data_IF_608573982080
#
_entry.id   IF_608573982080
#
_cell.length_a   1.000
_cell.length_b   1.000
_cell.length_c   1.000
_cell.angle_alpha   90.00
_cell.angle_beta   90.00
_cell.angle_gamma   90.00
#
_symmetry.space_group_name_H-M   'P 1'
#
loop_
_entity.id
_entity.type
_entity.pdbx_description
1 polymer ?
#
# COMPACT_ATOMS: atom_id res chain seq x y z
N UNK A 1 9.70 21.05 -9.57
CA UNK A 1 9.92 20.94 -7.61
C UNK A 1 10.91 20.90 -7.51
N UNK A 2 11.42 21.39 -6.26
CA UNK A 2 12.56 20.71 -5.77
C UNK A 2 12.56 19.65 -4.88
N UNK A 3 11.33 18.56 -4.59
CA UNK A 3 11.22 17.63 -4.13
C UNK A 3 10.88 16.63 -4.85
N UNK A 4 11.64 15.42 -4.61
CA UNK A 4 11.59 14.30 -5.64
C UNK A 4 11.20 13.62 -4.90
N UNK A 5 9.96 12.04 -5.58
CA UNK A 5 10.18 10.73 -5.02
C UNK A 5 11.01 9.79 -5.92
N UNK A 6 12.14 9.27 -6.22
CA UNK A 6 12.65 8.68 -6.88
C UNK A 6 12.43 7.17 -6.14
N UNK A 7 11.68 6.51 -7.64
CA UNK A 7 10.78 4.87 -7.27
C UNK A 7 12.27 3.97 -7.99
N UNK A 8 12.72 3.16 -7.51
CA UNK A 8 14.30 2.13 -8.34
C UNK A 8 12.97 0.70 -8.53
N UNK A 9 13.40 1.00 -10.62
CA UNK A 9 12.47 0.03 -10.88
C UNK A 9 13.34 -1.48 -10.52
N UNK A 10 14.68 -1.34 -10.74
CA UNK A 10 15.79 -2.52 -10.53
C UNK A 10 15.27 -3.25 -9.13
N UNK A 11 15.19 -2.67 -8.08
CA UNK A 11 14.95 -2.79 -6.75
C UNK A 11 13.21 -3.94 -6.71
N UNK A 12 12.25 -2.65 -7.37
CA UNK A 12 10.86 -3.37 -7.28
C UNK A 12 10.81 -4.80 -8.20
N UNK A 13 11.91 -5.17 -9.55
CA UNK A 13 11.99 -6.54 -9.91
C UNK A 13 12.33 -7.14 -9.29
N UNK A 14 13.63 -6.77 -8.64
CA UNK A 14 14.47 -7.93 -7.46
C UNK A 14 13.40 -8.46 -6.45
N UNK A 15 12.67 -7.14 -5.76
CA UNK A 15 11.51 -7.94 -4.83
C UNK A 15 10.13 -8.96 -5.53
N UNK A 16 10.01 -8.32 -6.71
CA UNK A 16 9.26 -8.92 -7.50
C UNK A 16 9.42 -10.52 -7.73
N UNK A 17 10.50 -10.81 -7.95
CA UNK A 17 11.69 -11.90 -8.15
C UNK A 17 11.84 -12.66 -7.33
N UNK A 18 11.96 -12.38 -5.60
CA UNK A 18 11.75 -12.85 -4.11
C UNK A 18 10.81 -13.41 -4.12
N UNK A 19 9.48 -12.44 -4.08
CA UNK A 19 7.80 -12.75 -3.85
C UNK A 19 7.80 -14.17 -4.71
N UNK A 20 7.81 -14.05 -5.98
CA UNK A 20 7.36 -14.85 -6.99
C UNK A 20 8.09 -16.64 -6.54
N UNK A 21 9.17 -16.17 -6.40
CA UNK A 21 9.38 -17.54 -5.52
C UNK A 21 9.00 -18.61 -4.67
N UNK A 22 8.59 -17.23 -3.34
CA UNK A 22 7.56 -18.30 -2.32
C UNK A 22 6.42 -18.46 -2.98
N UNK A 23 5.77 -17.65 -4.05
CA UNK A 23 4.74 -18.40 -4.48
C UNK A 23 3.96 -17.29 -6.09
N UNK A 24 3.78 -18.62 -6.95
CA UNK A 24 3.58 -18.25 -8.28
C UNK A 24 2.43 -17.26 -8.44
N UNK A 25 1.60 -17.47 -7.63
CA UNK A 25 -0.08 -17.00 -7.48
C UNK A 25 -0.50 -16.04 -7.04
N UNK A 26 -0.28 -14.74 -7.28
CA UNK A 26 -0.29 -13.62 -6.65
C UNK A 26 -1.14 -12.50 -7.29
N UNK A 27 -2.14 -11.98 -6.56
CA UNK A 27 -2.94 -10.44 -6.37
C UNK A 27 -2.38 -9.38 -5.96
N UNK A 28 -2.08 -8.75 -6.83
CA UNK A 28 -0.93 -7.63 -6.82
C UNK A 28 -1.76 -6.42 -6.14
N UNK A 29 -1.29 -5.93 -5.01
CA UNK A 29 -2.20 -4.62 -4.37
C UNK A 29 -1.74 -3.13 -4.27
N UNK A 30 -2.82 -2.70 -5.66
CA UNK A 30 -2.01 -1.18 -5.73
C UNK A 30 -3.03 -0.28 -5.23
N UNK A 31 -3.98 -0.01 -3.93
CA UNK A 31 -4.42 0.34 -3.61
C UNK A 31 -4.00 1.77 -3.50
N UNK A 32 -4.27 3.04 -3.07
CA UNK A 32 -4.23 4.12 -2.43
C UNK A 32 -2.78 4.35 -3.34
N UNK A 33 -3.57 4.50 -4.67
CA UNK A 33 -2.76 5.15 -6.04
C UNK A 33 -1.17 4.74 -5.97
N UNK A 34 -0.97 3.04 -5.50
CA UNK A 34 -0.19 2.30 -5.36
C UNK A 34 0.60 2.65 -4.20
N UNK A 35 0.31 2.70 -3.30
CA UNK A 35 0.76 3.10 -1.62
C UNK A 35 1.25 4.68 -2.23
N UNK A 36 0.91 5.14 -2.83
CA UNK A 36 1.26 6.90 -3.24
C UNK A 36 2.34 7.02 -4.22
N UNK A 37 2.56 5.94 -4.53
CA UNK A 37 3.72 5.77 -5.78
C UNK A 37 3.64 6.34 -7.48
N UNK A 38 1.71 6.32 -6.93
CA UNK A 38 1.48 6.62 -8.90
C UNK A 38 1.23 5.14 -9.44
N UNK A 39 -0.20 4.30 -9.82
CA UNK A 39 -0.53 3.49 -10.58
C UNK A 39 0.37 3.29 -11.88
N UNK A 40 0.40 4.52 -12.47
CA UNK A 40 0.49 4.86 -13.92
C UNK A 40 2.41 4.82 -13.95
N UNK A 41 2.83 4.81 -12.45
CA UNK A 41 4.28 4.08 -12.14
C UNK A 41 4.62 3.03 -12.45
N UNK A 42 3.58 2.28 -11.34
CA UNK A 42 3.96 0.35 -10.73
C UNK A 42 3.54 -0.13 -12.33
N UNK A 43 1.90 -0.13 -12.55
CA UNK A 43 1.52 -1.20 -13.47
C UNK A 43 1.85 -1.48 -14.58
N UNK A 44 2.58 -0.10 -15.38
CA UNK A 44 3.70 -0.72 -16.90
C UNK A 44 4.86 -1.65 -16.02
N UNK A 45 5.40 -1.84 -14.85
CA UNK A 45 6.61 -2.56 -14.35
C UNK A 45 5.65 -4.26 -14.31
N UNK A 46 4.71 -4.22 -13.87
CA UNK A 46 4.35 -5.33 -13.22
C UNK A 46 3.62 -6.41 -15.00
N UNK A 47 3.09 -5.53 -15.81
CA UNK A 47 2.34 -5.71 -16.71
C UNK A 47 3.81 -6.36 -17.82
N UNK A 48 5.02 -5.77 -17.90
CA UNK A 48 5.81 -6.34 -18.81
C UNK A 48 6.13 -7.76 -17.85
N UNK A 49 6.10 -8.18 -16.43
CA UNK A 49 6.24 -9.66 -16.13
C UNK A 49 4.89 -10.60 -16.06
N UNK A 50 4.02 -9.85 -16.82
CA UNK A 50 3.03 -10.45 -17.22
C UNK A 50 1.82 -11.07 -15.82
N UNK A 51 1.86 -9.81 -15.27
CA UNK A 51 0.90 -10.17 -14.30
C UNK A 51 -0.57 -9.16 -14.85
N UNK A 52 -1.34 -10.25 -14.34
CA UNK A 52 -2.71 -9.87 -15.03
C UNK A 52 -3.90 -10.00 -13.40
N UNK A 53 -3.19 -10.11 -12.01
CA UNK A 53 -4.25 -10.20 -10.91
C UNK A 53 -3.56 -8.93 -10.11
N UNK A 54 -5.21 -8.11 -10.19
CA UNK A 54 -4.64 -6.87 -9.36
C UNK A 54 -5.53 -6.42 -8.48
N UNK A 55 -5.85 -5.61 -6.97
CA UNK A 55 -6.51 -5.61 -5.91
C UNK A 55 -6.30 -4.05 -5.81
N UNK A 56 -7.58 -3.07 -5.91
CA UNK A 56 -7.47 -1.78 -5.72
C UNK A 56 -8.70 -1.58 -4.02
N UNK A 57 -8.72 -0.57 -3.75
CA UNK A 57 -9.49 -0.21 -2.70
C UNK A 57 -10.79 0.42 -3.39
N UNK A 58 -10.75 1.61 -4.30
CA UNK A 58 -12.19 2.19 -4.72
C UNK A 58 -12.29 1.55 -6.07
N UNK A 59 -13.35 1.90 -6.80
CA UNK A 59 -13.69 1.68 -8.19
C UNK A 59 -12.96 2.85 -8.91
N UNK A 60 -12.64 3.94 -8.34
CA UNK A 60 -11.88 4.80 -9.53
C UNK A 60 -10.35 4.46 -9.76
N UNK A 61 -9.64 4.11 -8.64
CA UNK A 61 -8.73 3.45 -8.96
C UNK A 61 -8.56 2.29 -10.03
N UNK A 62 -9.99 0.92 -9.74
CA UNK A 62 -9.89 -0.18 -10.62
C UNK A 62 -10.11 0.36 -12.21
N UNK A 63 -10.71 1.70 -12.24
CA UNK A 63 -10.90 2.41 -13.61
C UNK A 63 -9.85 2.86 -14.42
N UNK A 64 -8.71 3.43 -13.78
CA UNK A 64 -7.57 4.21 -13.49
C UNK A 64 -6.48 3.04 -14.10
N UNK A 65 -6.51 1.52 -13.49
CA UNK A 65 -5.85 0.93 -13.64
C UNK A 65 -5.87 0.16 -14.86
N UNK A 66 -7.34 0.22 -15.46
CA UNK A 66 -7.77 -0.72 -16.78
C UNK A 66 -7.16 0.67 -17.82
N UNK A 67 -7.81 1.60 -17.09
CA UNK A 67 -7.42 2.72 -18.79
C UNK A 67 -5.96 2.82 -19.00
N UNK A 68 -4.84 2.51 -17.98
CA UNK A 68 -3.32 2.61 -17.98
C UNK A 68 -3.06 1.42 -18.64
N UNK A 69 -3.86 0.36 -18.40
CA UNK A 69 -3.40 -0.64 -19.16
C UNK A 69 -3.95 -0.89 -20.50
N UNK A 70 -4.84 -0.02 -20.71
CA UNK A 70 -5.42 -0.41 -22.50
C UNK A 70 -4.79 0.74 -22.96
N UNK A 71 -4.15 1.59 -22.61
CA UNK A 71 -3.11 2.79 -23.59
C UNK A 71 -1.48 2.17 -23.87
N UNK A 72 -1.62 0.95 -23.08
CA UNK A 72 -0.18 -0.07 -22.99
C UNK A 72 -0.24 -1.29 -23.61
N UNK A 73 -1.37 -1.54 -23.63
CA UNK A 73 -1.67 -3.01 -24.07
C UNK A 73 -1.08 -3.11 -25.76
N UNK A 74 -0.50 -4.50 -26.11
CA UNK A 74 -0.24 -5.10 -27.28
C UNK A 74 -1.49 -5.90 -28.02
N UNK A 75 -1.63 -5.77 -28.53
CA UNK A 75 -2.23 -6.67 -29.64
C UNK A 75 -2.26 -8.53 -29.06
N UNK A 76 -3.81 -9.13 -28.49
CA UNK A 76 -4.01 -9.91 -27.86
C UNK A 76 -3.19 -10.62 -26.23
N UNK A 77 -2.92 -9.23 -25.89
CA UNK A 77 -3.10 -9.27 -24.42
C UNK A 77 -4.08 -9.94 -23.48
N UNK A 78 -4.37 -10.64 -22.92
CA UNK A 78 -4.75 -10.86 -21.91
C UNK A 78 -5.80 -9.95 -20.93
N UNK A 79 -6.82 -9.66 -20.89
CA UNK A 79 -7.42 -8.57 -20.14
C UNK A 79 -7.58 -8.58 -18.69
N UNK A 80 -7.03 -7.81 -17.79
CA UNK A 80 -6.99 -7.94 -15.85
C UNK A 80 -8.31 -8.19 -15.39
N UNK A 81 -7.66 -8.95 -14.66
CA UNK A 81 -8.59 -9.33 -13.52
C UNK A 81 -8.23 -8.28 -12.16
N UNK A 82 -9.23 -7.27 -11.91
CA UNK A 82 -9.34 -6.14 -10.98
C UNK A 82 -10.32 -6.29 -10.14
N UNK A 83 -9.50 -6.59 -8.63
CA UNK A 83 -10.83 -6.68 -7.54
C UNK A 83 -10.53 -5.52 -6.94
N UNK A 84 -11.85 -4.96 -6.86
CA UNK A 84 -12.15 -3.82 -5.74
C UNK A 84 -12.48 -4.37 -4.44
N UNK A 85 -11.62 -3.97 -3.28
CA UNK A 85 -11.83 -4.48 -2.11
C UNK A 85 -12.45 -4.00 -0.76
N UNK A 86 -12.94 -2.76 -1.47
CA UNK A 86 -14.14 -1.89 -0.34
C UNK A 86 -15.06 -2.09 -1.10
N UNK A 87 -16.46 -1.24 -0.80
CA UNK A 87 -17.61 -1.08 -0.96
C UNK A 87 -17.73 -0.40 -2.41
N UNK A 88 -18.46 -0.43 -3.36
CA UNK A 88 -18.86 0.09 -4.22
C UNK A 88 -20.34 0.60 -4.12
N UNK A 89 -20.02 1.87 -4.89
CA UNK A 89 -21.90 2.57 -4.15
C UNK A 89 -22.81 1.99 -5.32
N UNK A 90 -23.95 1.63 -4.92
CA UNK A 90 -24.87 0.99 -5.67
C UNK A 90 -25.07 2.06 -6.70
N UNK A 91 -25.24 3.13 -7.30
CA UNK A 91 -24.63 3.64 -8.48
C UNK A 91 -23.57 3.69 -9.45
N UNK A 92 -22.59 2.91 -8.78
CA UNK A 92 -21.45 2.61 -9.36
C UNK A 92 -21.79 1.14 -9.54
N UNK A 93 -22.11 0.25 -9.42
CA UNK A 93 -22.45 -1.01 -9.78
C UNK A 93 -22.52 -1.43 -11.76
N UNK A 94 -23.39 -0.53 -12.08
CA UNK A 94 -23.09 -0.49 -13.57
C UNK A 94 -22.27 -0.64 -14.19
N UNK A 95 -21.43 0.23 -14.02
CA UNK A 95 -19.96 0.96 -13.94
C UNK A 95 -19.21 -0.08 -14.16
N UNK A 96 -19.22 -0.66 -12.85
CA UNK A 96 -18.65 -2.01 -12.49
C UNK A 96 -18.57 -3.08 -13.21
N UNK A 97 -19.79 -3.39 -13.70
CA UNK A 97 -20.13 -4.74 -13.93
C UNK A 97 -19.57 -4.26 -15.75
N UNK A 98 -20.33 -3.53 -16.32
CA UNK A 98 -19.61 -2.96 -17.63
C UNK A 98 -17.75 -3.04 -18.01
N UNK A 99 -17.15 -2.26 -16.82
CA UNK A 99 -16.34 -2.20 -16.81
C UNK A 99 -15.00 -3.57 -16.58
N UNK A 100 -15.88 -4.91 -15.96
CA UNK A 100 -16.00 -6.16 -15.32
C UNK A 100 -15.01 -6.08 -14.39
N UNK A 101 -15.14 -4.76 -13.54
CA UNK A 101 -14.44 -4.89 -12.27
C UNK A 101 -14.97 -5.89 -11.42
N UNK A 102 -14.26 -6.50 -10.34
CA UNK A 102 -14.49 -7.59 -9.41
C UNK A 102 -14.86 -7.03 -8.42
N UNK A 103 -16.03 -7.46 -7.61
CA UNK A 103 -17.01 -6.71 -6.57
C UNK A 103 -16.61 -7.73 -5.71
N UNK A 104 -15.96 -6.82 -4.13
CA UNK A 104 -16.05 -7.38 -3.04
C UNK A 104 -17.96 -7.75 -2.12
N UNK A 105 -17.72 -8.62 -2.12
CA UNK A 105 -19.21 -8.65 -0.78
C UNK A 105 -18.72 -9.22 0.54
N UNK A 106 -19.35 -8.11 1.65
CA UNK A 106 -19.12 -8.90 2.90
C UNK A 106 -19.85 -8.34 3.83
N UNK A 107 -21.23 -8.06 3.72
CA UNK A 107 -22.18 -8.18 4.71
C UNK A 107 -23.78 -8.40 3.92
N UNK A 108 -24.50 -8.92 4.27
CA UNK A 108 -26.13 -9.28 4.24
C UNK A 108 -26.67 -7.87 3.63
N UNK A 109 -26.60 -7.12 4.16
CA UNK A 109 -27.10 -5.65 3.64
C UNK A 109 -26.20 -5.08 2.49
N UNK A 110 -25.34 -5.11 2.50
CA UNK A 110 -24.72 -4.67 0.89
C UNK A 110 -25.55 -5.78 -0.12
N UNK A 111 -25.54 -7.24 -0.40
CA UNK A 111 -26.01 -7.90 -0.90
C UNK A 111 -27.52 -7.06 -1.47
N UNK A 112 -28.31 -6.86 -0.17
CA UNK A 112 -29.65 -6.61 -0.49
C UNK A 112 -29.97 -5.33 -1.12
N UNK A 113 -29.41 -4.41 -1.05
CA UNK A 113 -28.97 -3.14 -1.82
C UNK A 113 -28.42 -3.43 -2.94
N UNK A 114 -27.57 -4.34 -3.12
CA UNK A 114 -27.05 -5.03 -4.81
C UNK A 114 -28.26 -5.21 -5.10
N UNK A 115 -28.77 -6.27 -4.86
CA UNK A 115 -30.13 -7.11 -5.52
C UNK A 115 -30.66 -6.14 -6.53
N UNK A 116 -31.64 -5.41 -5.36
CA UNK A 116 -32.45 -4.01 -5.76
C UNK A 116 -31.75 -2.92 -7.03
N UNK A 117 -30.54 -2.65 -6.63
CA UNK A 117 -30.14 -2.39 -7.86
C UNK A 117 -30.15 -2.76 -9.22
N UNK A 118 -29.67 -3.90 -9.13
CA UNK A 118 -28.82 -4.93 -10.29
C UNK A 118 -30.49 -5.41 -10.60
N UNK A 119 -31.49 -5.55 -10.60
CA UNK A 119 -32.70 -6.27 -11.04
C UNK A 119 -33.40 -4.97 -12.16
N UNK A 120 -32.87 -3.59 -11.78
CA UNK A 120 -33.47 -2.41 -12.56
C UNK A 120 -31.85 -2.22 -13.59
N UNK A 121 -30.81 -2.87 -13.99
CA UNK A 121 -30.10 -3.06 -14.69
C UNK A 121 -30.31 -3.78 -15.95
N UNK A 122 -30.12 -3.54 -16.92
CA UNK A 122 -29.98 -4.31 -18.43
C UNK A 122 -28.76 -4.98 -18.46
N UNK A 123 -27.85 -6.18 -17.39
CA UNK A 123 -26.85 -6.35 -17.49
C UNK A 123 -26.49 -7.30 -18.47
N UNK A 124 -25.81 -6.73 -19.51
CA UNK A 124 -25.49 -8.29 -20.64
C UNK A 124 -24.27 -8.75 -20.25
N UNK A 125 -23.14 -8.52 -19.27
CA UNK A 125 -21.87 -9.20 -18.55
C UNK A 125 -22.58 -9.93 -17.25
N UNK A 126 -21.37 -11.08 -17.15
CA UNK A 126 -21.27 -11.49 -15.91
C UNK A 126 -20.64 -11.01 -15.17
N UNK A 127 -21.45 -11.06 -13.44
CA UNK A 127 -20.98 -10.33 -12.72
C UNK A 127 -20.09 -11.18 -11.74
N UNK A 128 -18.39 -10.83 -11.57
CA UNK A 128 -17.94 -11.69 -10.66
C UNK A 128 -17.57 -10.96 -8.98
N UNK A 129 -17.55 -11.66 -8.33
CA UNK A 129 -18.00 -11.57 -7.08
C UNK A 129 -16.43 -12.13 -6.12
N UNK A 130 -16.46 -11.67 -4.99
CA UNK A 130 -15.14 -11.86 -4.27
C UNK A 130 -16.31 -12.25 -2.49
N UNK A 131 -16.23 -13.34 -2.22
CA UNK A 131 -16.94 -13.35 -1.24
C UNK A 131 -15.94 -12.94 0.51
N UNK A 132 -15.77 -11.88 1.07
CA UNK A 132 -15.17 -11.55 2.30
C UNK A 132 -16.01 -12.15 3.43
N UNK A 133 -15.09 -13.09 3.92
CA UNK A 133 -15.59 -13.58 5.33
C UNK A 133 -14.48 -12.75 6.90
N UNK A 134 -15.22 -12.44 8.36
CA UNK A 134 -14.27 -12.12 9.34
C UNK A 134 -13.96 -13.50 9.79
N UNK A 135 -12.54 -13.24 10.40
CA UNK A 135 -11.93 -14.35 10.82
C UNK A 135 -11.06 -13.97 12.63
N UNK A 136 -11.76 -12.66 12.72
CA UNK A 136 -10.92 -11.96 13.64
C UNK A 136 -10.49 -10.82 13.51
N UNK A 137 -10.60 -10.16 12.31
CA UNK A 137 -10.07 -8.85 12.11
C UNK A 137 -11.07 -7.52 12.51
N UNK A 138 -12.43 -7.64 12.39
CA UNK A 138 -13.72 -7.25 12.80
C UNK A 138 -13.71 -6.11 12.37
N UNK A 139 -13.20 -5.90 10.83
CA UNK A 139 -13.46 -4.49 10.01
C UNK A 139 -14.39 -5.23 8.77
N UNK A 140 -14.60 -5.99 8.00
CA UNK A 140 -15.21 -6.13 6.80
C UNK A 140 -15.35 -7.57 6.55
N UNK A 141 -16.43 -8.20 6.64
CA UNK A 141 -16.64 -9.51 5.85
C UNK A 141 -17.60 -9.88 6.49
N UNK A 142 -18.14 -10.85 5.74
CA UNK A 142 -19.57 -12.30 6.91
C UNK A 142 -18.94 -12.36 7.32
N UNK A 143 -19.82 -12.79 8.82
CA UNK A 143 -19.65 -13.82 9.76
C UNK A 143 -20.15 -14.84 9.48
N UNK A 144 -19.64 -15.90 10.30
CA UNK A 144 -19.70 -17.61 10.18
C UNK A 144 -21.21 -17.67 9.75
N UNK A 145 -21.93 -17.28 10.51
CA UNK A 145 -24.05 -17.66 11.04
C UNK A 145 -24.37 -17.31 9.81
N UNK A 146 -23.35 -16.22 8.97
CA UNK A 146 -24.63 -15.62 8.26
C UNK A 146 -24.35 -16.57 7.08
N UNK A 147 -23.62 -17.23 6.73
CA UNK A 147 -23.54 -18.47 5.47
C UNK A 147 -24.60 -18.30 4.89
N UNK A 148 -25.78 -19.54 5.96
CA UNK A 148 -27.16 -20.12 5.37
C UNK A 148 -28.05 -18.71 4.45
N UNK A 149 -27.93 -17.35 5.49
CA UNK A 149 -28.65 -16.28 4.67
C UNK A 149 -27.94 -16.03 3.05
N UNK A 150 -26.38 -15.96 3.51
CA UNK A 150 -25.81 -15.56 1.80
C UNK A 150 -26.20 -16.46 0.89
N UNK A 151 -26.51 -18.10 1.26
CA UNK A 151 -26.88 -18.65 0.42
C UNK A 151 -28.45 -18.49 -0.35
N UNK A 152 -29.19 -18.20 0.82
CA UNK A 152 -30.54 -17.79 0.24
C UNK A 152 -30.16 -16.19 -0.60
N UNK A 153 -29.20 -15.61 -0.55
CA UNK A 153 -29.27 -14.45 -1.39
C UNK A 153 -28.57 -14.99 -2.42
N UNK A 154 -27.59 -15.34 -2.47
CA UNK A 154 -27.07 -15.62 -3.72
C UNK A 154 -28.40 -16.60 -4.79
N UNK A 155 -28.62 -17.55 -4.08
CA UNK A 155 -30.06 -18.41 -4.72
C UNK A 155 -30.92 -17.48 -5.27
N UNK A 156 -31.62 -16.05 -4.86
CA UNK A 156 -32.15 -15.01 -5.04
C UNK A 156 -31.95 -14.19 -6.69
N UNK A 157 -30.19 -13.79 -6.54
CA UNK A 157 -29.87 -13.48 -7.70
C UNK A 157 -29.74 -13.99 -8.71
N UNK A 158 -30.25 -15.05 -8.41
CA UNK A 158 -29.50 -16.71 -9.75
C UNK A 158 -31.24 -16.70 -10.04
N UNK A 159 -32.73 -16.82 -8.93
CA UNK A 159 -33.80 -16.48 -9.74
C UNK A 159 -34.21 -15.19 -10.32
N UNK A 160 -33.80 -13.99 -9.77
CA UNK A 160 -33.89 -12.81 -10.74
C UNK A 160 -33.19 -13.00 -11.80
N UNK A 161 -32.41 -13.80 -12.37
CA UNK A 161 -32.02 -14.11 -14.00
C UNK A 161 -30.43 -12.70 -14.22
N UNK A 162 -30.10 -13.12 -12.61
CA UNK A 162 -28.61 -11.92 -12.83
C UNK A 162 -27.53 -13.23 -12.99
N UNK A 163 -26.81 -13.02 -13.88
CA UNK A 163 -25.57 -13.86 -14.46
C UNK A 163 -24.60 -13.48 -13.82
N UNK A 164 -23.68 -14.41 -12.84
CA UNK A 164 -22.83 -13.80 -11.60
C UNK A 164 -21.91 -15.16 -11.44
N UNK A 165 -20.58 -14.71 -11.25
CA UNK A 165 -19.84 -16.13 -10.88
C UNK A 165 -19.31 -15.76 -9.08
N UNK A 166 -18.60 -16.72 -8.80
CA UNK A 166 -17.83 -15.97 -7.15
C UNK A 166 -16.80 -16.70 -7.88
N UNK A 167 -15.74 -15.68 -8.21
CA UNK A 167 -14.65 -16.00 -8.35
C UNK A 167 -13.82 -16.39 -7.24
N UNK A 168 -13.74 -16.08 -6.04
CA UNK A 168 -13.24 -16.11 -4.46
C UNK A 168 -14.08 -15.78 -3.79
N UNK A 169 -12.98 -16.56 -2.34
CA UNK A 169 -13.29 -16.39 -1.43
C UNK A 169 -12.20 -15.97 -0.33
N UNK A 170 -12.11 -15.40 0.80
CA UNK A 170 -10.98 -14.93 1.15
C UNK A 170 -11.46 -14.26 2.59
N UNK A 171 -10.25 -13.74 3.04
CA UNK A 171 -10.13 -13.31 4.77
C UNK A 171 -8.59 -12.56 4.65
N UNK A 172 -8.63 -11.67 5.65
CA UNK A 172 -7.57 -11.40 6.25
C UNK A 172 -7.31 -11.37 7.74
N UNK A 173 -5.71 -12.20 7.75
CA UNK A 173 -5.38 -12.27 9.16
C UNK A 173 -5.25 -11.14 9.44
N UNK A 174 -5.64 -10.96 11.22
CA UNK A 174 -5.29 -9.37 12.26
C UNK A 174 -4.30 -10.33 13.09
N UNK A 175 -3.18 -9.41 13.72
CA UNK A 175 -2.47 -9.68 14.81
C UNK A 175 -1.48 -10.94 14.28
N UNK A 176 -0.67 -10.79 13.20
CA UNK A 176 0.22 -12.05 12.45
C UNK A 176 1.30 -12.28 13.83
N UNK A 177 1.23 -11.01 14.66
CA UNK A 177 2.95 -11.51 15.78
C UNK A 177 2.26 -12.28 16.52
N UNK A 178 1.06 -12.72 17.09
CA UNK A 178 0.69 -13.47 17.92
C UNK A 178 0.31 -15.22 16.90
N UNK A 179 0.99 -16.49 16.79
CA UNK A 179 0.89 -17.23 16.28
C UNK A 179 -0.45 -17.94 16.69
N UNK A 180 -0.92 -18.39 18.27
CA UNK A 180 -2.20 -18.60 18.75
C UNK A 180 -3.55 -18.08 18.06
N UNK A 181 -3.28 -16.19 17.87
CA UNK A 181 -4.39 -15.47 16.81
C UNK A 181 -4.43 -15.90 15.57
N UNK A 182 -3.36 -16.19 15.30
CA UNK A 182 -3.53 -16.49 13.79
C UNK A 182 -4.20 -17.82 13.09
N UNK A 183 -3.67 -18.95 14.11
CA UNK A 183 -4.37 -20.39 13.94
C UNK A 183 -5.43 -20.07 14.30
N UNK A 184 -6.52 -19.65 15.28
CA UNK A 184 -7.88 -19.87 15.66
C UNK A 184 -8.45 -18.86 14.31
N UNK A 185 -7.73 -17.24 13.79
CA UNK A 185 -8.67 -17.19 12.28
C UNK A 185 -8.41 -18.37 11.19
N UNK A 186 -7.03 -19.18 10.94
CA UNK A 186 -6.88 -20.18 9.60
C UNK A 186 -8.07 -20.82 9.83
N UNK A 187 -8.28 -21.82 11.44
CA UNK A 187 -9.24 -22.72 11.50
C UNK A 187 -10.78 -22.65 11.85
N UNK A 188 -11.28 -20.58 11.72
CA UNK A 188 -12.16 -20.48 11.74
C UNK A 188 -12.30 -20.38 10.02
N UNK A 189 -11.43 -19.87 9.42
CA UNK A 189 -11.24 -19.33 7.53
C UNK A 189 -11.66 -21.25 7.41
N UNK A 190 -11.23 -22.38 7.73
CA UNK A 190 -11.65 -23.98 7.59
C UNK A 190 -12.66 -24.09 7.63
N UNK A 191 -13.47 -23.48 8.88
CA UNK A 191 -14.93 -23.90 9.25
C UNK A 191 -15.94 -23.19 8.50
N UNK A 192 -15.37 -21.74 7.72
CA UNK A 192 -16.17 -21.25 6.81
C UNK A 192 -16.38 -22.21 5.35
N UNK A 193 -14.96 -22.46 4.95
CA UNK A 193 -14.96 -23.30 3.58
C UNK A 193 -15.70 -24.07 3.32
N UNK A 194 -15.84 -24.93 4.60
CA UNK A 194 -16.54 -26.15 4.54
C UNK A 194 -17.98 -25.91 4.91
N UNK A 195 -18.80 -24.95 5.69
CA UNK A 195 -19.92 -24.74 5.39
C UNK A 195 -20.57 -23.97 4.28
N UNK A 196 -19.58 -23.31 3.58
CA UNK A 196 -19.99 -22.83 2.48
C UNK A 196 -20.15 -23.89 1.37
N UNK A 197 -19.43 -24.89 1.05
CA UNK A 197 -19.60 -26.02 0.38
C UNK A 197 -20.51 -27.43 0.84
N UNK A 198 -21.13 -27.21 2.38
CA UNK A 198 -22.24 -28.07 2.54
C UNK A 198 -23.55 -27.09 2.08
N UNK A 199 -23.53 -25.62 1.79
CA UNK A 199 -24.25 -24.80 1.37
C UNK A 199 -24.35 -24.34 -0.02
N UNK A 200 -23.76 -25.48 -0.69
CA UNK A 200 -24.08 -25.31 -2.26
C UNK A 200 -22.78 -24.17 -2.76
N UNK A 201 -22.52 -23.51 -2.06
CA UNK A 201 -21.94 -22.42 -2.47
C UNK A 201 -20.66 -22.81 -3.38
N UNK A 202 -20.52 -22.91 -4.59
CA UNK A 202 -19.19 -22.84 -5.55
C UNK A 202 -18.65 -21.77 -5.94
N UNK A 203 -16.93 -21.88 -5.80
CA UNK A 203 -15.50 -20.61 -5.94
C UNK A 203 -14.64 -21.26 -6.72
N UNK A 204 -14.27 -20.42 -7.68
CA UNK A 204 -13.02 -20.55 -8.16
C UNK A 204 -11.59 -21.17 -7.10
N UNK A 205 -11.53 -20.00 -7.09
CA UNK A 205 -10.12 -20.30 -5.70
C UNK A 205 -10.27 -19.35 -4.57
N UNK A 206 -9.68 -19.39 -3.40
CA UNK A 206 -9.11 -19.06 -2.01
C UNK A 206 -8.09 -18.41 -1.67
N UNK A 207 -8.02 -17.27 -1.11
CA UNK A 207 -7.18 -16.72 -0.42
C UNK A 207 -6.89 -15.92 0.57
N UNK A 208 -6.00 -16.29 1.52
CA UNK A 208 -5.89 -15.82 3.27
C UNK A 208 -4.84 -14.50 2.87
N UNK A 209 -3.55 -15.06 2.86
CA UNK A 209 -2.09 -14.46 3.24
C UNK A 209 -2.28 -13.10 2.23
N UNK A 210 -1.51 -12.18 3.20
CA UNK A 210 -0.83 -10.75 2.95
C UNK A 210 0.45 -11.22 2.80
N UNK A 211 0.99 -9.80 2.36
CA UNK A 211 2.78 -9.68 2.68
C UNK A 211 3.16 -9.92 3.96
N UNK A 212 3.12 -9.55 4.80
CA UNK A 212 3.35 -10.08 6.37
C UNK A 212 3.23 -11.48 6.73
N UNK A 213 1.93 -12.15 6.54
CA UNK A 213 1.71 -13.76 6.79
C UNK A 213 2.20 -14.52 5.79
N UNK A 214 3.13 -14.02 4.88
CA UNK A 214 3.66 -15.17 3.89
C UNK A 214 5.00 -15.31 4.25
N UNK A 215 5.59 -14.29 4.08
CA UNK A 215 6.98 -14.30 4.88
C UNK A 215 7.47 -14.82 6.27
N UNK A 216 6.28 -14.81 6.91
CA UNK A 216 6.09 -15.30 8.54
C UNK A 216 6.20 -16.80 8.54
N UNK A 217 5.31 -17.12 7.98
CA UNK A 217 4.58 -19.03 7.90
C UNK A 217 5.02 -19.02 6.28
N UNK A 218 5.38 -18.49 5.43
CA UNK A 218 6.24 -19.47 4.35
C UNK A 218 4.80 -20.22 2.98
N UNK A 219 5.00 -21.06 3.29
CA UNK A 219 3.62 -21.97 2.54
C UNK A 219 2.75 -22.62 3.13
N UNK A 220 2.32 -22.43 4.51
CA UNK A 220 1.92 -23.07 5.80
C UNK A 220 0.50 -22.66 5.47
N UNK A 221 0.14 -21.42 5.05
CA UNK A 221 -1.35 -21.14 4.86
C UNK A 221 -1.59 -20.71 3.28
N UNK A 222 -0.91 -20.92 2.27
CA UNK A 222 -1.43 -20.42 0.53
C UNK A 222 -2.29 -21.68 0.40
N UNK A 223 -3.17 -20.63 0.38
CA UNK A 223 -4.21 -21.20 -0.80
C UNK A 223 -4.35 -21.09 -2.00
N UNK A 224 -4.70 -20.77 -2.72
CA UNK A 224 -4.54 -20.69 -4.16
C UNK A 224 -4.23 -19.36 -4.62
N UNK A 225 -4.13 -18.05 -4.00
CA UNK A 225 -3.46 -16.96 -4.31
C UNK A 225 -3.14 -16.36 -2.95
N UNK A 226 -2.58 -15.71 -3.02
CA UNK A 226 -1.69 -14.43 -1.99
C UNK A 226 -1.52 -13.14 -2.71
N UNK A 227 -2.25 -12.07 -1.19
CA UNK A 227 -2.12 -10.51 -1.97
C UNK A 227 -0.89 -10.02 -1.50
N UNK A 228 -0.33 -9.40 -2.69
CA UNK A 228 1.11 -8.64 -2.43
C UNK A 228 0.75 -7.45 -2.64
N UNK A 229 1.15 -6.26 -1.65
CA UNK A 229 0.80 -4.64 -1.66
C UNK A 229 2.55 -3.89 -1.27
N UNK A 230 2.64 -3.93 0.24
CA UNK A 230 3.95 -3.27 0.55
C UNK A 230 4.93 -4.11 0.48
N UNK A 231 5.27 -5.33 0.23
CA UNK A 231 6.56 -6.19 0.10
C UNK A 231 7.06 -5.34 -1.14
N UNK A 232 5.93 -5.72 -2.24
CA UNK A 232 6.98 -4.98 -3.28
C UNK A 232 7.40 -4.00 -3.32
N UNK A 233 6.73 -3.43 -2.30
CA UNK A 233 8.18 -1.96 -2.30
C UNK A 233 9.01 -2.03 -1.04
N UNK A 234 9.64 -3.17 -0.65
CA UNK A 234 10.40 -3.47 0.54
C UNK A 234 9.57 -2.87 1.90
N UNK A 235 8.65 -2.74 1.83
CA UNK A 235 8.30 -2.36 3.12
C UNK A 235 7.64 -3.99 3.94
N UNK A 236 8.81 -4.17 4.98
CA UNK A 236 7.87 -5.48 6.02
C UNK A 236 8.52 -5.33 7.11
N UNK A 237 7.76 -5.22 8.07
CA UNK A 237 7.94 -4.31 9.57
C UNK A 237 8.18 -5.69 10.76
N UNK A 238 7.51 -7.22 10.00
CA UNK A 238 7.88 -8.41 11.07
C UNK A 238 9.07 -9.23 10.60
N UNK A 239 9.67 -8.82 9.72
CA UNK A 239 11.06 -9.89 9.25
C UNK A 239 11.89 -8.79 8.80
N UNK A 240 13.05 -9.12 9.49
CA UNK A 240 14.48 -8.75 9.56
C UNK A 240 14.78 -10.25 8.80
N UNK A 241 15.40 -9.58 7.53
CA UNK A 241 16.23 -10.41 6.62
C UNK A 241 15.97 -11.33 5.48
N UNK A 242 14.36 -11.32 4.88
CA UNK A 242 14.23 -11.61 3.82
C UNK A 242 14.87 -11.19 2.89
N UNK A 243 15.45 -10.28 2.89
CA UNK A 243 16.28 -9.48 1.34
C UNK A 243 15.28 -8.67 0.81
N UNK A 244 14.03 -8.50 1.18
CA UNK A 244 13.71 -6.84 0.36
C UNK A 244 14.20 -5.85 0.49
N UNK A 245 14.09 -5.24 -0.97
CA UNK A 245 14.80 -3.96 -0.84
C UNK A 245 13.81 -2.56 -0.71
N UNK A 246 14.24 -1.88 -0.10
CA UNK A 246 13.40 -0.40 0.00
C UNK A 246 13.42 0.15 -1.35
N UNK A 247 12.62 0.79 -2.33
CA UNK A 247 12.45 0.73 -3.40
C UNK A 247 12.25 2.28 -3.66
N UNK A 248 12.35 3.06 -2.64
CA UNK A 248 11.83 4.49 -2.72
C UNK A 248 12.74 5.58 -2.20
N UNK A 249 13.13 6.50 -2.67
CA UNK A 249 14.00 7.64 -2.03
C UNK A 249 12.88 8.57 -2.09
N UNK A 250 13.31 9.94 -1.09
CA UNK A 250 12.57 10.96 -0.72
C UNK A 250 14.18 12.10 -1.09
N UNK A 251 13.82 12.84 -2.17
CA UNK A 251 15.29 13.20 -2.00
C UNK A 251 15.04 15.04 -2.32
N UNK A 252 15.92 16.30 -1.66
CA UNK A 252 15.77 17.18 -2.22
C UNK A 252 16.73 17.79 -2.10
N UNK A 253 17.57 18.86 -2.17
CA UNK A 253 18.80 19.94 -2.00
C UNK A 253 18.69 21.13 -1.11
N UNK A 254 19.95 21.03 -0.95
CA UNK A 254 20.40 22.68 0.36
C UNK A 254 19.90 23.48 -0.87
N UNK A 255 19.13 25.00 0.15
CA UNK A 255 18.48 25.91 -0.59
C UNK A 255 19.23 27.23 0.21
N UNK A 256 20.13 27.01 1.42
CA UNK A 256 20.20 28.32 2.07
C UNK A 256 21.22 27.78 2.95
N UNK A 257 22.62 28.30 3.75
CA UNK A 257 23.41 28.04 4.53
C UNK A 257 23.22 29.33 5.25
N UNK A 258 23.32 29.26 6.79
CA UNK A 258 23.35 30.52 7.65
C UNK A 258 24.35 30.03 9.21
N UNK A 259 25.15 31.23 9.13
CA UNK A 259 25.62 30.96 10.69
C UNK A 259 24.54 31.09 12.15
N UNK A 260 24.30 30.50 13.30
CA UNK A 260 23.40 30.78 14.21
C UNK A 260 24.72 30.94 15.06
N UNK A 261 24.49 31.69 15.90
CA UNK A 261 25.72 32.31 17.33
C UNK A 261 24.94 31.42 18.33
N UNK A 262 25.86 30.89 19.16
CA UNK A 262 25.66 30.12 20.41
C UNK A 262 24.13 30.81 21.11
N UNK A 263 23.28 30.20 22.09
CA UNK A 263 22.20 30.82 22.47
C UNK A 263 21.09 30.90 21.52
N UNK A 264 21.23 31.37 20.33
CA UNK A 264 20.17 31.56 19.10
C UNK A 264 19.45 30.59 19.24
N UNK A 265 17.99 31.01 18.48
CA UNK A 265 16.90 30.08 18.36
C UNK A 265 16.70 29.42 16.66
N UNK A 266 17.09 28.46 16.30
CA UNK A 266 16.41 28.21 14.72
C UNK A 266 15.06 27.11 14.76
N UNK A 267 14.18 27.69 14.12
CA UNK A 267 13.12 27.46 13.76
C UNK A 267 12.19 28.01 14.74
N UNK A 268 10.90 27.21 14.51
CA UNK A 268 9.87 28.06 15.87
C UNK A 268 10.13 27.13 17.18
N UNK A 269 8.97 27.50 17.83
CA UNK A 269 9.05 26.87 19.67
C UNK A 269 10.35 27.42 20.69
N UNK A 270 10.74 26.48 21.38
CA UNK A 270 11.81 26.59 22.20
C UNK A 270 13.20 25.46 22.00
N UNK A 271 12.43 24.72 21.24
CA UNK A 271 13.81 23.09 20.53
C UNK A 271 14.68 23.21 19.98
N UNK A 272 14.79 24.60 19.20
CA UNK A 272 15.70 25.04 18.23
C UNK A 272 17.30 25.82 19.02
N UNK A 273 17.28 26.48 20.40
CA UNK A 273 18.33 26.83 21.02
C UNK A 273 19.69 25.84 20.93
N UNK A 274 20.77 26.68 20.12
CA UNK A 274 21.88 25.79 19.72
C UNK A 274 22.90 26.29 20.92
N UNK A 275 23.36 25.41 20.95
CA UNK A 275 24.65 25.21 22.21
C UNK A 275 26.19 25.61 21.95
N UNK A 276 26.42 25.45 20.65
CA UNK A 276 27.67 26.22 20.03
C UNK A 276 27.12 27.03 19.09
N UNK A 277 28.21 27.81 18.41
CA UNK A 277 28.19 27.97 17.07
C UNK A 277 28.11 27.36 16.26
N UNK A 278 27.14 27.52 15.28
CA UNK A 278 26.20 26.37 14.83
C UNK A 278 26.18 26.73 13.24
N UNK A 279 26.79 26.02 12.03
CA UNK A 279 26.24 26.54 11.03
C UNK A 279 24.83 25.16 10.44
N UNK A 280 24.23 25.70 9.89
CA UNK A 280 22.49 24.85 9.23
C UNK A 280 22.39 25.28 7.78
N UNK A 281 21.97 24.55 7.46
CA UNK A 281 21.43 24.16 5.95
C UNK A 281 20.09 24.27 6.18
N UNK A 282 18.93 24.85 5.06
CA UNK A 282 17.67 25.11 5.01
C UNK A 282 17.26 24.31 3.56
N UNK A 283 16.43 22.87 3.94
CA UNK A 283 16.13 22.28 3.43
C UNK A 283 14.50 22.45 2.71
N UNK A 284 14.25 22.71 1.61
CA UNK A 284 13.04 22.73 0.94
C UNK A 284 11.85 21.76 0.63
N UNK A 285 11.46 21.12 1.98
CA UNK A 285 10.77 20.15 2.82
C UNK A 285 10.13 20.21 3.94
N UNK A 286 8.88 19.74 4.12
CA UNK A 286 8.27 20.03 5.59
C UNK A 286 7.19 19.36 5.47
N UNK A 287 6.14 19.74 6.44
CA UNK A 287 4.90 18.63 6.72
C UNK A 287 3.95 18.93 5.49
N UNK A 288 3.83 20.56 4.63
CA UNK A 288 2.59 20.15 3.68
C UNK A 288 3.37 18.90 2.54
N UNK A 289 4.57 18.36 2.67
CA UNK A 289 5.36 17.50 1.75
C UNK A 289 4.70 16.24 1.96
N UNK A 290 4.60 15.94 3.19
CA UNK A 290 4.33 14.45 4.02
C UNK A 290 5.17 14.10 4.92
N UNK A 291 6.45 15.20 5.16
CA UNK A 291 6.95 15.00 6.33
C UNK A 291 6.45 15.40 7.64
N UNK A 292 6.43 13.36 8.37
CA UNK A 292 5.96 13.39 9.30
C UNK A 292 6.10 14.74 10.90
N UNK A 293 5.60 15.92 11.12
CA UNK A 293 5.75 17.00 11.94
C UNK A 293 6.56 15.94 13.73
N UNK A 294 6.14 14.93 13.79
CA UNK A 294 6.04 14.24 15.11
C UNK A 294 8.08 13.74 15.10
N UNK A 295 8.35 13.87 13.81
CA UNK A 295 10.18 13.59 13.85
C UNK A 295 11.04 14.57 14.89
N UNK A 296 10.26 15.75 14.76
CA UNK A 296 10.89 17.08 15.51
C UNK A 296 10.95 16.65 17.22
N UNK A 297 10.81 15.55 17.89
CA UNK A 297 10.93 15.15 18.67
C UNK A 297 11.56 13.76 19.13
N UNK A 298 12.18 13.68 18.13
CA UNK A 298 12.65 12.46 18.01
C UNK A 298 14.41 13.14 17.75
N UNK A 299 15.47 11.71 17.32
CA UNK A 299 16.85 12.16 17.17
C UNK A 299 17.16 12.13 15.29
N UNK A 300 15.98 12.49 14.94
CA UNK A 300 15.67 12.62 13.23
C UNK A 300 16.93 13.31 12.80
N UNK A 301 17.46 12.46 11.30
CA UNK A 301 18.40 13.36 11.00
C UNK A 301 18.14 13.01 9.08
N UNK A 302 19.09 13.82 8.38
CA UNK A 302 18.59 13.98 6.82
C UNK A 302 20.32 13.71 6.42
N UNK A 303 20.36 12.91 5.07
CA UNK A 303 22.24 12.86 4.61
C UNK A 303 22.28 14.29 3.70
N UNK A 304 23.96 14.26 3.73
CA UNK A 304 24.08 15.24 3.16
C UNK A 304 25.46 14.77 2.58
N UNK A 305 26.16 14.64 1.88
CA UNK A 305 27.36 14.42 1.43
C UNK A 305 27.90 13.33 1.87
N UNK A 306 27.34 12.51 2.53
CA UNK A 306 27.11 10.85 2.80
C UNK A 306 27.32 11.30 4.96
N UNK A 307 27.17 11.80 5.16
CA UNK A 307 26.78 12.42 6.55
C UNK A 307 25.35 12.88 6.77
N UNK A 308 25.27 12.63 8.23
CA UNK A 308 23.67 12.79 9.25
C UNK A 308 23.78 13.97 9.54
N UNK A 309 22.94 14.87 9.19
CA UNK A 309 22.64 16.50 9.36
C UNK A 309 21.36 16.15 10.76
N UNK A 310 21.61 16.84 11.45
CA UNK A 310 20.39 16.33 12.65
C UNK A 310 19.47 17.21 12.14
N UNK A 311 18.21 17.06 12.02
CA UNK A 311 17.31 18.70 12.65
C UNK A 311 17.25 19.24 13.95
N UNK A 312 16.92 20.38 13.33
CA UNK A 312 17.03 21.42 14.01
C UNK A 312 15.98 21.91 14.62
N UNK A 313 15.14 22.27 16.04
CA UNK A 313 14.09 22.70 15.83
C UNK A 313 12.74 22.16 15.50
N UNK A 314 11.71 22.67 15.16
CA UNK A 314 10.39 22.62 14.71
C UNK A 314 10.45 22.29 13.18
N UNK A 315 9.92 21.22 12.76
CA UNK A 315 9.64 21.30 11.29
C UNK A 315 8.42 22.25 10.93
N UNK A 316 9.11 22.59 9.93
CA UNK A 316 7.78 23.66 9.25
C UNK A 316 6.97 23.49 7.92
N UNK A 317 6.48 24.26 7.60
CA UNK A 317 5.12 23.60 7.08
C UNK A 317 5.71 23.27 5.43
N UNK A 318 7.29 24.12 5.12
CA UNK A 318 7.60 23.70 3.47
C UNK A 318 9.32 23.88 3.73
N UNK A 319 9.62 23.52 4.90
CA UNK A 319 10.88 22.77 5.41
C UNK A 319 11.03 22.80 6.32
N UNK A 320 12.67 22.24 6.61
CA UNK A 320 13.84 22.14 8.03
C UNK A 320 14.68 22.48 7.69
N UNK A 321 14.78 22.88 8.64
CA UNK A 321 16.66 23.20 9.21
C UNK A 321 17.45 21.96 9.69
N UNK A 322 18.78 21.79 9.40
CA UNK A 322 19.37 21.00 9.87
C UNK A 322 21.06 21.48 10.22
N UNK A 323 21.55 21.06 11.10
CA UNK A 323 22.98 20.88 11.77
C UNK A 323 24.10 20.68 10.81
N UNK A 324 24.64 21.29 10.00
CA UNK A 324 25.71 21.26 9.06
C UNK A 324 27.21 21.13 9.40
N UNK A 325 27.33 21.78 10.69
CA UNK A 325 28.72 22.32 11.17
C UNK A 325 30.08 21.52 11.57
N UNK A 326 29.59 19.91 11.18
CA UNK A 326 30.57 19.10 11.63
C UNK A 326 31.01 18.35 9.99
N UNK A 327 29.54 19.07 9.06
CA UNK A 327 29.90 18.20 7.54
C UNK A 327 30.82 19.23 6.62
N UNK A 328 31.86 18.80 6.23
CA UNK A 328 32.59 19.66 5.22
C UNK A 328 32.14 19.81 3.58
N UNK A 329 32.63 21.12 3.43
CA UNK A 329 31.79 21.03 1.98
C UNK A 329 30.50 21.46 1.70
N UNK A 330 29.46 21.68 2.16
CA UNK A 330 28.38 21.26 1.79
C UNK A 330 28.06 22.90 1.39
N UNK A 331 26.99 22.74 -0.12
CA UNK A 331 26.86 23.70 -0.19
C UNK A 331 25.75 24.30 -1.02
N UNK A 332 25.43 25.27 -1.67
CA UNK A 332 23.78 25.35 -2.20
C UNK A 332 23.60 24.64 -3.16
N UNK A 333 22.65 24.23 -3.63
CA UNK A 333 22.14 23.20 -3.92
C UNK A 333 22.99 21.52 -4.12
N UNK A 334 23.88 21.46 -3.30
CA UNK A 334 23.63 20.44 -2.78
C UNK A 334 22.78 18.86 -2.12
N UNK A 335 23.01 17.96 -2.75
CA UNK A 335 21.55 17.00 -2.48
C UNK A 335 21.35 16.03 -1.35
N UNK A 336 20.00 16.42 -1.22
CA UNK A 336 19.92 16.40 0.23
C UNK A 336 18.93 14.81 -0.10
N UNK A 337 19.27 13.81 0.97
CA UNK A 337 18.83 12.45 1.02
C UNK A 337 17.95 12.50 2.30
N UNK A 338 16.33 12.74 1.87
CA UNK A 338 15.56 12.29 3.35
C UNK A 338 14.71 11.00 3.49
N UNK A 339 14.85 10.42 3.07
CA UNK A 339 14.58 8.95 2.99
C UNK A 339 15.58 8.32 1.49
N UNK A 340 15.80 7.25 1.43
CA UNK A 340 16.98 6.66 0.79
C UNK A 340 18.84 6.37 1.17
N UNK A 341 19.69 6.35 0.67
CA UNK A 341 21.10 5.44 0.65
C UNK A 341 21.56 6.56 0.03
N UNK A 342 22.58 7.22 1.52
CA UNK A 342 23.78 8.13 0.65
C UNK A 342 24.77 7.08 1.01
N UNK A 343 26.17 6.76 0.20
CA UNK A 343 26.84 6.33 0.50
C UNK A 343 26.74 4.83 1.35
N UNK A 344 27.41 5.07 3.09
CA UNK A 344 27.55 4.00 3.89
C UNK A 344 25.96 4.47 5.12
N UNK A 345 25.68 5.69 4.61
CA UNK A 345 24.02 5.71 5.57
C UNK A 345 23.05 5.67 4.49
N UNK A 346 21.91 5.04 5.39
CA UNK A 346 20.55 4.92 4.89
C UNK A 346 19.61 4.99 5.40
N UNK A 347 18.66 6.00 5.53
CA UNK A 347 17.37 6.16 6.26
C UNK A 347 16.32 5.47 5.72
N UNK A 348 15.50 4.15 6.05
CA UNK A 348 14.65 3.88 5.58
C UNK A 348 13.08 3.88 6.18
N UNK A 349 12.59 3.39 5.60
CA UNK A 349 10.84 3.98 5.63
C UNK A 349 10.49 3.12 7.31
N UNK A 350 11.51 1.82 7.69
CA UNK A 350 11.33 1.82 9.16
C UNK A 350 11.42 2.81 9.86
N UNK A 351 12.92 3.34 9.95
CA UNK A 351 13.10 3.99 10.47
C UNK A 351 12.51 5.88 11.05
N UNK A 352 12.01 6.02 9.05
CA UNK A 352 11.14 7.17 9.54
C UNK A 352 9.78 7.07 10.33
N UNK A 353 9.21 5.50 10.35
CA UNK A 353 7.98 5.21 11.03
C UNK A 353 8.38 4.95 12.35
N UNK A 354 9.42 4.97 12.98
CA UNK A 354 9.93 4.93 14.40
C UNK A 354 10.12 6.65 14.87
N UNK A 355 10.77 7.36 14.08
CA UNK A 355 10.70 8.79 14.38
C UNK A 355 9.64 9.35 14.39
N UNK A 356 8.73 9.04 13.71
CA UNK A 356 7.08 9.79 13.53
C UNK A 356 5.83 8.73 14.35
N UNK A 357 6.43 8.29 15.07
CA UNK A 357 5.86 7.16 15.98
C UNK A 357 4.50 6.79 15.36
N UNK A 358 4.91 5.87 14.02
CA UNK A 358 3.60 5.12 13.49
C UNK A 358 4.17 3.69 12.37
N UNK A 359 3.77 3.39 11.02
CA UNK A 359 4.44 2.43 10.17
C UNK A 359 4.28 3.20 8.95
N UNK A 360 4.95 2.23 8.11
CA UNK A 360 5.61 2.69 6.87
C UNK A 360 4.62 2.80 5.97
N UNK A 361 3.81 2.39 5.77
CA UNK A 361 2.70 2.22 5.37
C UNK A 361 2.43 4.13 5.34
N UNK A 362 1.76 4.70 6.15
CA UNK A 362 1.74 5.44 6.72
C UNK A 362 2.82 7.11 6.51
N UNK A 363 4.04 6.76 6.79
CA UNK A 363 5.00 7.30 5.91
C UNK A 363 5.04 7.35 4.90
N UNK A 364 4.78 6.62 4.04
CA UNK A 364 4.61 6.11 2.30
C UNK A 364 3.60 6.93 1.63
N UNK A 365 2.58 6.63 2.39
CA UNK A 365 0.95 6.89 1.49
C UNK A 365 0.98 8.63 2.02
N UNK A 366 1.42 9.13 2.71
CA UNK A 366 1.11 10.36 3.15
C UNK A 366 2.21 11.45 2.29
N UNK A 367 3.06 11.12 1.65
CA UNK A 367 3.98 12.28 0.34
C UNK A 367 2.90 12.72 -0.47
N UNK A 368 3.01 14.18 -0.44
CA UNK A 368 2.14 14.39 -0.98
C UNK A 368 2.01 14.45 -2.98
N UNK A 369 0.78 14.36 -3.28
CA UNK A 369 0.45 13.57 -4.97
C UNK A 369 1.52 14.87 -5.71
N UNK A 370 1.89 16.01 -5.02
CA UNK A 370 2.09 16.83 -6.15
C UNK A 370 3.85 16.45 -6.54
N UNK A 371 4.61 16.10 -5.44
CA UNK A 371 5.36 15.64 -5.33
C UNK A 371 6.08 15.06 -7.08
N UNK A 372 6.87 15.03 -7.36
CA UNK A 372 7.02 14.56 -8.58
C UNK A 372 7.47 13.08 -8.53
N UNK A 373 7.33 12.00 -8.65
CA UNK A 373 7.89 10.66 -8.78
C UNK A 373 8.50 10.34 -10.41
N UNK A 374 9.79 9.96 -10.02
CA UNK A 374 10.70 9.66 -11.00
C UNK A 374 10.96 7.89 -10.89
N UNK A 375 11.03 7.48 -11.82
CA UNK A 375 11.60 5.95 -12.41
C UNK A 375 13.03 6.27 -12.76
N UNK A 376 13.57 5.64 -11.76
CA UNK A 376 15.26 5.32 -11.87
C UNK A 376 15.64 4.03 -12.14
#
# INVERSE_FOLDING_TARGET
>A
MLIKLEINKEKILENFKRIKKINENIIWVLKDDAYGLGIANILPILIKEKCNNFAVAYIEEALLLQKIFLLNQKENENMLNIMCLNYIEVNDLEKAVNNEIEITLFSIAQIDKYIEKLKQLDLKKKIKFHLKFNTGMNRLGFDFEEITILSKKLEKLQKDDIIFEIKSVYSHIAHIENEKDVTKQVELYEKILKKLTENGIKYKFRHLQASPLLFKYDKKYNYDFVRIGMALYGMEPLLQNIGLSQTVSLISKVICIREVKNGEQVSYGNKGIVKRDTKVAIIPVGYAHGLQKQIENSDAFILINGKKAKILGEVCMDMIIVDITDINNVKVDDRVIILGKDKDYEITLQQMARWANTIQDDILTKFNKDIERIIV
#
